data_IF_300399216874
#
_entry.id   IF_300399216874
#
_cell.length_a   1.000
_cell.length_b   1.000
_cell.length_c   1.000
_cell.angle_alpha   90.00
_cell.angle_beta   90.00
_cell.angle_gamma   90.00
#
_symmetry.space_group_name_H-M   'P 1'
#
loop_
_entity.id
_entity.type
_entity.pdbx_description
1 polymer ?
#
# COMPACT_ATOMS: atom_id res chain seq x y z
N UNK A 1 -6.18 -10.34 -4.72
CA UNK A 1 -5.24 -9.16 -4.90
C UNK A 1 -5.09 -8.42 -4.25
N UNK A 2 -4.01 -7.65 -3.61
CA UNK A 2 -3.77 -6.93 -2.60
C UNK A 2 -3.49 -5.65 -2.45
N UNK A 3 -4.03 -4.88 -1.75
CA UNK A 3 -3.94 -3.29 -1.86
C UNK A 3 -2.32 -3.18 -0.71
N UNK A 4 -1.28 -2.45 -1.18
CA UNK A 4 -0.07 -2.13 -0.54
C UNK A 4 -0.29 -0.79 0.14
N UNK A 5 0.15 -0.25 1.36
CA UNK A 5 -0.81 0.87 1.98
C UNK A 5 1.51 1.16 1.48
N UNK A 6 1.51 2.34 1.12
CA UNK A 6 2.76 3.09 1.60
C UNK A 6 3.76 2.70 2.51
N UNK A 7 3.39 2.25 4.17
CA UNK A 7 4.08 2.47 4.98
C UNK A 7 5.20 0.61 4.54
N UNK A 8 4.17 -0.18 3.48
CA UNK A 8 4.44 -1.62 3.15
C UNK A 8 5.66 -0.92 1.81
N UNK A 9 5.73 -0.24 0.98
CA UNK A 9 6.77 -0.25 -0.10
C UNK A 9 7.88 0.59 0.84
N UNK A 10 7.35 1.59 1.82
CA UNK A 10 8.40 2.17 2.32
C UNK A 10 9.50 1.04 3.11
N UNK A 11 8.60 -0.02 3.87
CA UNK A 11 9.18 -0.77 4.31
C UNK A 11 10.63 -2.19 3.63
N UNK A 12 9.98 -2.19 2.31
CA UNK A 12 10.55 -2.96 1.43
C UNK A 12 11.48 -2.19 0.86
N UNK A 13 11.41 -0.61 0.69
CA UNK A 13 13.04 0.27 0.09
C UNK A 13 13.96 0.38 1.17
N UNK A 14 13.60 0.26 2.79
CA UNK A 14 14.55 0.83 3.54
C UNK A 14 14.98 -0.24 3.89
N UNK A 15 16.66 -0.60 4.04
CA UNK A 15 16.92 -2.19 4.46
C UNK A 15 17.27 -1.76 5.45
N UNK A 16 16.68 -1.05 6.42
CA UNK A 16 17.01 -0.33 8.00
C UNK A 16 15.83 -0.37 8.65
N UNK A 17 14.39 -0.57 7.83
CA UNK A 17 13.28 -0.58 8.52
C UNK A 17 13.60 -1.77 9.04
N UNK A 18 12.44 -1.69 10.50
CA UNK A 18 12.33 -2.86 10.85
C UNK A 18 11.29 -4.22 10.52
N UNK A 19 10.07 -3.85 9.52
CA UNK A 19 9.53 -4.19 9.10
C UNK A 19 9.89 -5.00 7.30
N UNK A 20 11.75 -4.77 7.46
CA UNK A 20 12.16 -4.74 5.52
C UNK A 20 11.76 -6.38 5.61
N UNK A 21 11.99 -7.07 6.54
CA UNK A 21 12.10 -8.49 5.46
C UNK A 21 10.31 -9.00 6.00
N UNK A 22 10.23 -8.34 6.74
CA UNK A 22 8.47 -9.02 6.02
C UNK A 22 7.74 -7.85 5.06
N UNK A 23 8.26 -6.80 4.36
CA UNK A 23 7.79 -6.97 3.38
C UNK A 23 8.44 -6.82 2.19
N UNK A 24 9.94 -7.71 2.19
CA UNK A 24 10.57 -8.64 1.07
C UNK A 24 9.60 -9.85 1.26
N UNK A 25 9.33 -10.27 2.46
CA UNK A 25 8.70 -11.14 1.99
C UNK A 25 6.99 -11.58 1.28
N UNK A 26 6.40 -10.07 1.38
CA UNK A 26 5.10 -9.82 0.58
C UNK A 26 5.61 -9.58 -0.72
N UNK A 27 6.66 -8.64 -0.84
CA UNK A 27 7.16 -8.23 -2.19
C UNK A 27 7.09 -9.26 -3.24
N UNK A 28 8.54 -9.81 -2.81
CA UNK A 28 9.72 -10.69 -3.57
C UNK A 28 8.41 -12.10 -3.77
N UNK A 29 7.98 -12.59 -2.21
CA UNK A 29 7.35 -13.72 -2.11
C UNK A 29 6.23 -13.65 -3.00
N UNK A 30 4.96 -13.14 -2.95
CA UNK A 30 3.49 -12.83 -3.00
C UNK A 30 3.15 -12.28 -4.34
N UNK A 31 4.08 -10.82 -4.81
CA UNK A 31 3.97 -10.29 -5.71
C UNK A 31 4.44 -10.34 -7.06
N UNK A 32 5.90 -10.11 -6.89
CA UNK A 32 6.73 -10.74 -7.87
C UNK A 32 6.93 -11.92 -8.12
N UNK A 33 6.75 -13.43 -7.82
CA UNK A 33 6.23 -14.05 -7.72
C UNK A 33 4.99 -14.52 -8.51
N UNK A 34 3.77 -13.39 -9.13
CA UNK A 34 2.37 -14.01 -9.27
C UNK A 34 1.38 -14.48 -8.29
N UNK A 35 2.20 -15.02 -7.21
CA UNK A 35 1.25 -15.56 -6.28
C UNK A 35 0.04 -15.22 -5.74
N UNK A 36 0.22 -13.61 -5.57
CA UNK A 36 -0.78 -12.71 -5.33
C UNK A 36 -0.82 -11.25 -5.99
N UNK A 37 -1.20 -10.63 -6.67
CA UNK A 37 -0.98 -9.72 -7.26
C UNK A 37 -1.08 -8.87 -6.57
N UNK A 38 -0.35 -7.07 -6.30
CA UNK A 38 -1.12 -6.11 -5.80
C UNK A 38 -0.83 -5.06 -6.59
N UNK A 39 -1.82 -3.99 -5.71
CA UNK A 39 -1.96 -2.65 -6.25
C UNK A 39 -1.61 -1.99 -5.32
N UNK A 40 -1.00 -0.61 -5.89
CA UNK A 40 -0.83 0.45 -4.91
C UNK A 40 -1.66 1.63 -5.70
N UNK A 41 -1.96 2.87 -4.70
CA UNK A 41 -2.47 3.80 -4.92
C UNK A 41 -1.54 4.96 -5.85
N UNK A 42 -2.32 5.80 -6.83
CA UNK A 42 -0.73 6.76 -7.31
C UNK A 42 -0.63 7.70 -6.46
N UNK A 43 -1.28 7.93 -5.18
CA UNK A 43 -0.51 8.53 -3.84
C UNK A 43 0.76 8.13 -3.24
N UNK A 44 0.85 7.05 -3.17
CA UNK A 44 1.81 6.12 -2.58
C UNK A 44 3.05 7.07 -3.19
N UNK A 45 2.75 7.11 -4.77
CA UNK A 45 3.90 7.78 -5.52
C UNK A 45 4.66 8.84 -5.01
N UNK A 46 3.15 9.66 -4.64
CA UNK A 46 4.25 11.19 -4.14
C UNK A 46 4.32 10.98 -2.33
N UNK A 47 3.93 10.02 -1.89
CA UNK A 47 4.41 9.47 -0.59
C UNK A 47 6.10 9.07 -0.49
N UNK A 48 6.25 8.11 -1.66
CA UNK A 48 7.76 7.20 -1.51
C UNK A 48 8.72 8.13 -2.17
N UNK A 49 8.34 8.80 -2.99
CA UNK A 49 9.07 10.32 -3.76
C UNK A 49 9.51 11.54 -3.22
N UNK A 50 8.88 11.68 -2.58
CA UNK A 50 9.35 13.04 -1.67
C UNK A 50 10.56 12.95 -0.89
N UNK A 51 10.97 12.27 -0.82
CA UNK A 51 12.41 12.35 0.58
C UNK A 51 13.71 12.57 -0.81
N UNK A 52 13.62 11.43 -1.86
CA UNK A 52 14.54 11.61 -2.80
C UNK A 52 14.62 12.92 -3.93
N UNK A 53 13.15 12.96 -3.86
CA UNK A 53 13.34 14.45 -4.24
C UNK A 53 13.77 15.59 -3.83
N UNK A 54 13.27 15.79 -2.51
CA UNK A 54 14.33 16.93 -1.56
C UNK A 54 15.45 16.63 -1.63
N UNK A 55 16.03 15.15 -1.27
CA UNK A 55 17.39 15.52 -1.19
C UNK A 55 18.29 15.18 -2.21
N UNK A 56 17.61 15.39 -3.78
CA UNK A 56 17.94 15.78 -4.91
C UNK A 56 19.16 14.22 -5.01
N UNK A 57 18.63 13.22 -5.21
CA UNK A 57 19.20 11.73 -5.15
C UNK A 57 18.41 11.19 -6.24
N UNK A 58 18.94 11.33 -7.19
CA UNK A 58 18.80 11.11 -8.75
C UNK A 58 18.63 9.58 -8.84
N UNK A 59 19.75 9.18 -8.66
CA UNK A 59 19.96 7.65 -8.36
C UNK A 59 18.80 6.80 -7.76
N UNK A 60 18.63 7.15 -6.36
CA UNK A 60 16.95 6.56 -5.50
C UNK A 60 15.95 6.94 -6.08
N UNK A 61 15.65 8.22 -6.60
CA UNK A 61 14.16 8.44 -7.39
C UNK A 61 14.23 7.96 -8.44
N UNK A 62 15.15 7.44 -9.40
CA UNK A 62 14.80 6.87 -10.37
C UNK A 62 14.75 5.13 -9.99
N UNK A 63 15.39 4.46 -8.86
CA UNK A 63 15.31 3.10 -8.79
C UNK A 63 13.89 3.10 -8.43
N UNK A 64 13.25 3.81 -7.50
CA UNK A 64 11.41 4.10 -6.66
C UNK A 64 11.09 3.81 -8.11
N UNK A 65 11.04 4.61 -9.13
CA UNK A 65 10.02 4.58 -10.34
C UNK A 65 10.37 3.71 -10.88
N UNK A 66 11.42 3.20 -10.95
CA UNK A 66 11.57 1.44 -11.72
C UNK A 66 10.89 0.53 -11.06
N UNK A 67 10.82 0.63 -9.85
CA UNK A 67 10.15 -0.14 -8.79
C UNK A 67 8.85 -0.06 -9.09
N UNK A 68 8.10 1.05 -9.24
CA UNK A 68 7.08 1.18 -8.47
C UNK A 68 6.20 0.95 -10.16
N UNK A 69 6.85 1.18 -11.23
CA UNK A 69 6.16 1.29 -12.71
C UNK A 69 6.74 0.17 -13.63
N UNK A 70 7.38 -1.17 -12.95
CA UNK A 70 8.18 -2.14 -13.27
C UNK A 70 8.16 -3.62 -12.89
N UNK A 71 7.76 -3.29 -11.34
CA UNK A 71 8.02 -4.90 -10.51
C UNK A 71 6.47 -5.31 -11.41
N UNK A 72 7.05 -6.69 -11.65
CA UNK A 72 5.95 -7.86 -12.20
C UNK A 72 4.91 -8.22 -11.07
N UNK A 73 3.55 -7.78 -11.35
CA UNK A 73 2.83 -8.29 -10.35
C UNK A 73 2.50 -6.88 -9.29
N UNK A 74 2.71 -5.97 -9.77
CA UNK A 74 2.50 -4.83 -9.02
C UNK A 74 1.65 -3.75 -10.09
N UNK A 75 0.76 -3.31 -9.78
CA UNK A 75 -0.03 -2.01 -10.37
C UNK A 75 -0.11 -0.71 -9.95
N UNK A 76 0.22 0.04 -10.50
CA UNK A 76 -0.42 1.14 -9.94
C UNK A 76 -2.04 1.67 -10.20
N UNK A 77 -2.85 2.66 -9.43
CA UNK A 77 -4.30 2.78 -9.43
C UNK A 77 -4.56 4.35 -9.59
N UNK A 78 -4.98 4.68 -10.56
CA UNK A 78 -5.39 6.33 -10.55
C UNK A 78 -6.81 6.07 -9.56
N UNK A 79 -6.44 7.54 -8.71
CA UNK A 79 -7.72 8.46 -8.00
C UNK A 79 -8.32 9.47 -9.06
N UNK A 80 -9.71 8.27 -8.98
CA UNK A 80 -10.93 9.34 -9.61
C UNK A 80 -11.64 10.18 -8.93
N UNK A 81 -13.05 10.42 -9.38
CA UNK A 81 -13.79 10.85 -8.44
C UNK A 81 -15.11 9.59 -7.51
N UNK A 82 -14.96 8.58 -8.17
CA UNK A 82 -15.73 7.64 -7.25
C UNK A 82 -14.69 7.47 -6.56
N UNK A 83 -13.32 7.06 -6.81
CA UNK A 83 -12.13 6.68 -5.67
C UNK A 83 -12.60 7.65 -4.35
N UNK A 84 -12.35 9.53 -4.93
CA UNK A 84 -12.40 10.60 -3.95
C UNK A 84 -13.46 10.22 -2.95
N UNK A 85 -14.88 10.02 -3.60
CA UNK A 85 -16.07 9.81 -3.13
C UNK A 85 -16.15 8.76 -1.98
N UNK A 86 -15.51 8.44 -2.04
CA UNK A 86 -15.80 6.78 -1.49
C UNK A 86 -14.97 6.75 -0.44
N UNK A 87 -13.44 7.75 -0.43
CA UNK A 87 -12.70 7.88 0.67
C UNK A 87 -12.75 8.59 1.37
N UNK A 88 -13.87 10.22 0.91
CA UNK A 88 -14.83 10.62 2.01
C UNK A 88 -16.03 10.19 2.72
N UNK A 89 -16.31 8.87 2.69
CA UNK A 89 -16.98 8.16 3.23
C UNK A 89 -16.63 7.17 4.38
N UNK A 90 -15.29 6.67 4.12
CA UNK A 90 -14.49 6.12 5.20
C UNK A 90 -14.12 6.85 5.41
N UNK A 91 -13.81 7.80 5.46
CA UNK A 91 -12.87 9.20 6.15
C UNK A 91 -13.92 9.52 7.59
N UNK A 92 -15.14 9.73 7.01
CA UNK A 92 -16.28 10.29 8.11
C UNK A 92 -16.70 9.05 9.10
N UNK A 93 -16.73 8.20 8.64
CA UNK A 93 -17.20 6.57 9.43
C UNK A 93 -15.85 5.95 10.03
N UNK A 94 -14.92 6.08 9.89
CA UNK A 94 -13.48 5.52 10.37
C UNK A 94 -12.59 6.24 10.75
N UNK A 95 -12.44 8.00 10.48
CA UNK A 95 -11.77 8.71 11.13
C UNK A 95 -10.12 8.53 10.60
N UNK A 96 -10.13 8.06 9.46
CA UNK A 96 -9.14 8.34 8.56
C UNK A 96 -8.62 9.71 8.17
N UNK A 97 -7.24 9.83 7.92
CA UNK A 97 -6.75 10.94 7.73
C UNK A 97 -6.94 11.14 6.04
N UNK A 98 -6.82 12.20 5.45
CA UNK A 98 -7.08 12.14 3.91
C UNK A 98 -6.47 10.98 2.93
N UNK A 99 -5.42 10.72 3.47
CA UNK A 99 -4.25 10.52 2.44
C UNK A 99 -4.87 9.04 2.90
N UNK A 100 -4.70 8.69 3.94
CA UNK A 100 -4.98 7.39 4.36
C UNK A 100 -6.46 6.31 3.95
N UNK A 101 -7.30 7.54 3.74
CA UNK A 101 -8.64 7.22 3.68
C UNK A 101 -8.83 6.78 1.56
N UNK A 102 -8.10 7.79 1.14
CA UNK A 102 -7.93 7.82 -0.20
C UNK A 102 -7.20 6.73 -0.68
N UNK A 103 -6.04 5.73 -0.22
CA UNK A 103 -4.95 4.95 -0.19
C UNK A 103 -6.47 3.67 -0.51
N UNK A 104 -6.72 3.70 0.74
CA UNK A 104 -7.93 2.50 0.95
C UNK A 104 -8.72 2.54 0.18
N UNK A 105 -9.27 3.31 0.00
CA UNK A 105 -11.10 3.53 -1.49
C UNK A 105 -10.53 3.14 -2.64
N UNK A 106 -8.99 3.26 -2.59
CA UNK A 106 -8.01 2.66 -3.93
C UNK A 106 -8.50 1.39 -4.11
N UNK A 107 -7.63 0.92 -3.14
CA UNK A 107 -7.95 -0.84 -3.07
C UNK A 107 -8.96 -0.85 -3.05
N UNK A 108 -10.08 -0.78 -2.25
CA UNK A 108 -11.59 -1.28 -2.13
C UNK A 108 -12.44 -1.08 -3.82
N UNK A 109 -11.82 -0.03 -4.47
CA UNK A 109 -12.37 0.15 -5.40
C UNK A 109 -11.82 -0.78 -7.18
N UNK A 110 -11.10 -1.00 -6.59
CA UNK A 110 -10.10 -2.19 -7.00
C UNK A 110 -10.26 -3.57 -7.02
N UNK A 111 -11.12 -4.09 -6.05
CA UNK A 111 -11.54 -5.19 -5.50
C UNK A 111 -10.70 -5.32 -4.79
N UNK A 112 -9.66 -5.15 -3.95
CA UNK A 112 -8.38 -5.67 -3.61
C UNK A 112 -9.53 -6.10 -1.87
N UNK A 113 -9.24 -7.73 -1.84
CA UNK A 113 -9.44 -8.68 -0.77
C UNK A 113 -8.90 -8.77 0.49
N UNK A 114 -7.85 -7.99 0.59
CA UNK A 114 -6.90 -7.42 1.71
C UNK A 114 -5.53 -6.63 1.03
N UNK A 115 -6.17 -5.43 2.65
CA UNK A 115 -4.67 -4.43 2.38
C UNK A 115 -3.92 -4.97 3.77
N UNK A 116 -2.58 -4.71 2.95
CA UNK A 116 -1.17 -4.97 3.50
C UNK A 116 -0.73 -3.62 4.15
N UNK A 117 -0.70 -3.34 5.72
CA UNK A 117 -0.58 -2.73 5.98
C UNK A 117 0.89 -2.38 7.67
N UNK A 118 1.45 -1.54 7.72
CA UNK A 118 2.31 -1.74 9.03
C UNK A 118 1.80 -0.48 10.24
N UNK A 119 0.44 0.04 9.77
CA UNK A 119 -0.06 0.77 10.79
C UNK A 119 -1.27 -0.05 11.64
N UNK A 120 -0.85 -0.48 13.04
CA UNK A 120 -1.55 -1.08 13.84
C UNK A 120 -3.17 -0.12 13.75
N UNK A 121 -3.63 0.97 13.81
CA UNK A 121 -4.60 2.01 13.71
C UNK A 121 -5.60 1.06 12.94
N UNK A 122 -5.01 0.87 11.85
CA UNK A 122 -5.82 0.22 10.14
C UNK A 122 -6.64 -0.67 10.67
N UNK A 123 -5.72 -1.93 11.30
CA UNK A 123 -6.89 -3.26 12.04
C UNK A 123 -8.05 -2.64 12.74
N UNK A 124 -7.73 -1.91 13.77
CA UNK A 124 -9.07 -1.49 14.22
C UNK A 124 -10.04 -0.83 14.64
N UNK A 125 -9.18 -0.08 12.94
CA UNK A 125 -9.94 1.13 12.18
C UNK A 125 -11.17 0.89 10.98
N UNK A 126 -10.87 -0.25 10.38
CA UNK A 126 -11.14 -0.51 9.25
C UNK A 126 -11.76 -2.14 9.59
N UNK A 127 -12.82 -2.33 10.27
CA UNK A 127 -13.80 -3.80 10.36
C UNK A 127 -13.88 -4.57 9.37
N UNK A 128 -13.63 -5.96 8.71
CA UNK A 128 -13.74 -6.28 7.38
C UNK A 128 -15.43 -6.74 6.91
N UNK A 129 -15.95 -6.69 7.80
CA UNK A 129 -17.05 -6.65 8.09
C UNK A 129 -17.97 -5.35 7.08
N UNK A 130 -17.60 -4.48 7.60
CA UNK A 130 -17.79 -2.89 6.69
C UNK A 130 -17.47 -2.71 5.51
N UNK A 131 -16.06 -2.84 5.54
CA UNK A 131 -15.20 -2.45 4.16
C UNK A 131 -15.35 -3.42 2.90
N UNK A 132 -15.57 -4.47 3.46
CA UNK A 132 -15.17 -5.92 2.24
C UNK A 132 -14.27 -6.04 2.11
N UNK A 133 -12.86 -5.94 2.80
CA UNK A 133 -11.57 -6.36 3.29
C UNK A 133 -11.07 -6.61 4.46
N UNK A 134 -9.73 -7.45 4.01
CA UNK A 134 -9.22 -7.67 5.66
C UNK A 134 -8.11 -6.98 5.43
N UNK A 135 -7.44 -6.10 7.06
CA UNK A 135 -6.41 -5.58 6.92
C UNK A 135 -5.49 -6.44 7.71
N UNK A 136 -3.76 -6.61 6.61
CA UNK A 136 -3.44 -7.44 7.20
C UNK A 136 -2.03 -6.66 7.83
N UNK A 137 -1.47 -6.89 8.99
CA UNK A 137 -0.35 -5.95 9.29
C UNK A 137 1.32 -6.44 9.35
N UNK A 138 2.17 -6.12 8.65
CA UNK A 138 2.95 -7.18 8.04
C UNK A 138 3.73 -7.33 9.54
N UNK A 139 3.46 -6.92 10.64
CA UNK A 139 4.21 -7.60 11.90
C UNK A 139 3.81 -8.58 12.09
N UNK A 140 1.95 -9.02 11.79
CA UNK A 140 1.53 -10.51 12.18
C UNK A 140 1.48 -11.81 11.49
N UNK A 141 3.13 -11.75 11.12
CA UNK A 141 3.13 -12.80 9.80
C UNK A 141 2.26 -13.08 9.03
N UNK A 142 2.22 -13.10 8.00
CA UNK A 142 1.26 -12.92 6.98
C UNK A 142 0.71 -14.41 6.94
N UNK A 143 -0.30 -14.83 6.72
CA UNK A 143 -0.80 -16.18 7.15
C UNK A 143 -1.37 -16.12 5.19
N UNK A 144 0.02 -15.91 5.09
CA UNK A 144 -0.12 -15.89 2.89
C UNK A 144 0.73 -17.36 2.79
N UNK A 145 0.87 -18.38 3.79
CA UNK A 145 1.11 -19.81 2.89
C UNK A 145 -0.06 -20.61 2.08
#
# INVERSE_FOLDING_TARGET
MLLLDTSVVIAYLDREDRANAAAIAVVEGLVRSGRNPALISVLTVTEVLVGPARSGDRTLYGEIVEFLTQLPGLRLHDVGFAVAERAAILRARHRLRAIDAVIVATGLAAGAGRIVSNDRDWSARLPASEIGASVVLLDDHLPFS
#
